data_IF_504455393015
#
_entry.id   IF_504455393015
#
_cell.length_a   1.000
_cell.length_b   1.000
_cell.length_c   1.000
_cell.angle_alpha   90.00
_cell.angle_beta   90.00
_cell.angle_gamma   90.00
#
_symmetry.space_group_name_H-M   'P 1'
#
loop_
_entity.id
_entity.type
_entity.pdbx_description
1 polymer ?
#
# COMPACT_ATOMS: atom_id res chain seq x y z
N UNK A 1 -4.96 39.84 -16.62
CA UNK A 1 -5.16 38.63 -16.53
C UNK A 1 -5.35 37.92 -15.19
N UNK A 2 -4.95 37.64 -14.02
CA UNK A 2 -5.71 36.76 -13.10
C UNK A 2 -7.16 36.33 -12.68
N UNK A 3 -7.81 37.74 -12.99
CA UNK A 3 -9.04 38.09 -12.94
C UNK A 3 -10.04 36.66 -13.85
N UNK A 4 -9.35 36.31 -14.61
CA UNK A 4 -9.77 35.64 -16.02
C UNK A 4 -9.80 33.94 -15.39
N UNK A 5 -9.01 33.77 -14.57
CA UNK A 5 -9.11 32.56 -13.83
C UNK A 5 -9.81 32.07 -12.90
N UNK A 6 -9.31 33.00 -12.17
CA UNK A 6 -10.49 33.11 -10.56
C UNK A 6 -11.95 32.64 -11.22
N UNK A 7 -12.39 33.37 -12.52
CA UNK A 7 -13.94 33.20 -13.12
C UNK A 7 -14.25 31.89 -13.44
N UNK A 8 -13.48 31.22 -13.99
CA UNK A 8 -13.64 29.62 -14.74
C UNK A 8 -13.43 28.71 -14.04
N UNK A 9 -12.77 28.62 -12.97
CA UNK A 9 -12.82 27.71 -11.99
C UNK A 9 -14.43 27.26 -10.71
N UNK A 10 -15.11 28.89 -10.67
CA UNK A 10 -17.05 28.35 -10.42
C UNK A 10 -17.45 27.84 -11.17
N UNK A 11 -17.55 27.94 -12.58
CA UNK A 11 -17.85 27.46 -13.64
C UNK A 11 -17.50 26.22 -13.95
N UNK A 12 -16.80 25.58 -13.98
CA UNK A 12 -16.30 24.04 -14.32
C UNK A 12 -16.59 22.81 -13.93
N UNK A 13 -17.56 22.95 -12.56
CA UNK A 13 -18.17 21.84 -12.36
C UNK A 13 -20.09 21.58 -13.18
N UNK A 14 -20.24 22.40 -13.53
CA UNK A 14 -21.25 22.35 -14.20
C UNK A 14 -21.55 21.53 -15.71
N UNK A 15 -22.51 20.93 -15.61
CA UNK A 15 -22.44 20.01 -18.02
C UNK A 15 -22.16 21.37 -18.87
N UNK A 16 -21.95 20.80 -19.42
CA UNK A 16 -21.72 21.79 -20.11
C UNK A 16 -22.57 21.06 -21.90
N UNK A 17 -22.75 21.98 -22.87
CA UNK A 17 -23.10 21.17 -24.22
C UNK A 17 -21.51 21.40 -25.40
N UNK A 18 -22.13 20.58 -26.00
CA UNK A 18 -20.98 20.27 -27.37
C UNK A 18 -21.13 21.58 -27.68
N UNK A 19 -22.24 22.81 -27.99
CA UNK A 19 -21.79 23.48 -28.37
C UNK A 19 -21.26 24.65 -27.47
N UNK A 20 -21.44 24.91 -26.63
CA UNK A 20 -20.69 26.15 -25.51
C UNK A 20 -19.39 25.34 -25.58
N UNK A 21 -18.99 23.91 -25.28
CA UNK A 21 -17.49 23.99 -25.54
C UNK A 21 -16.50 24.04 -26.60
N UNK A 22 -17.41 23.93 -27.90
CA UNK A 22 -16.52 24.13 -29.52
C UNK A 22 -16.70 25.65 -29.62
N UNK A 23 -17.43 26.47 -28.81
CA UNK A 23 -17.26 28.16 -28.64
C UNK A 23 -15.96 28.40 -28.48
N UNK A 24 -16.02 27.62 -27.26
CA UNK A 24 -15.03 28.21 -25.69
C UNK A 24 -13.97 27.89 -26.26
N UNK A 25 -13.26 26.54 -26.98
CA UNK A 25 -12.29 25.91 -27.20
C UNK A 25 -11.47 26.17 -29.10
N UNK A 26 -13.00 26.75 -29.84
CA UNK A 26 -13.00 26.86 -31.04
C UNK A 26 -12.56 25.63 -31.91
N UNK A 27 -13.00 24.16 -31.06
CA UNK A 27 -12.89 23.27 -31.98
C UNK A 27 -14.12 22.38 -31.89
N UNK A 28 -14.60 21.66 -33.12
CA UNK A 28 -15.58 21.42 -33.50
C UNK A 28 -15.54 19.86 -32.74
N UNK A 29 -16.07 19.61 -32.03
CA UNK A 29 -15.88 18.40 -31.05
C UNK A 29 -16.76 16.80 -32.13
N UNK A 30 -17.83 17.67 -33.08
CA UNK A 30 -18.47 16.42 -33.73
C UNK A 30 -18.39 16.52 -35.07
N UNK A 31 -17.42 17.12 -35.92
CA UNK A 31 -16.25 17.00 -36.72
C UNK A 31 -15.17 16.17 -36.70
N UNK A 32 -14.54 15.33 -35.68
CA UNK A 32 -13.38 15.10 -35.57
C UNK A 32 -14.14 13.40 -34.49
N UNK A 33 -14.28 12.24 -35.07
CA UNK A 33 -14.52 11.27 -34.81
C UNK A 33 -13.44 10.83 -33.43
N UNK A 34 -12.32 11.24 -33.91
CA UNK A 34 -11.24 10.71 -32.66
C UNK A 34 -10.91 11.88 -31.49
N UNK A 35 -11.66 13.14 -31.46
CA UNK A 35 -11.73 13.51 -30.28
C UNK A 35 -12.86 13.09 -29.46
N UNK A 36 -14.16 12.58 -30.30
CA UNK A 36 -15.44 12.40 -29.49
C UNK A 36 -14.93 11.05 -28.93
N UNK A 37 -14.45 9.83 -29.58
CA UNK A 37 -14.08 8.75 -28.55
C UNK A 37 -13.37 9.08 -27.82
N UNK A 38 -12.32 9.72 -27.60
CA UNK A 38 -11.23 10.52 -26.74
C UNK A 38 -12.11 10.90 -25.40
N UNK A 39 -13.18 11.84 -25.64
CA UNK A 39 -13.92 12.11 -24.52
C UNK A 39 -15.03 11.41 -23.88
N UNK A 40 -15.46 10.35 -24.61
CA UNK A 40 -15.90 9.17 -24.11
C UNK A 40 -15.37 8.12 -23.24
N UNK A 41 -14.29 7.96 -23.74
CA UNK A 41 -13.21 6.84 -22.93
C UNK A 41 -12.74 7.53 -21.68
N UNK A 42 -12.79 8.84 -21.48
CA UNK A 42 -11.85 9.61 -20.52
C UNK A 42 -12.36 8.80 -19.22
N UNK A 43 -11.85 8.81 -18.24
CA UNK A 43 -12.67 8.58 -16.99
C UNK A 43 -13.01 9.57 -16.06
N UNK A 44 -12.58 10.87 -16.46
CA UNK A 44 -12.94 12.00 -15.96
C UNK A 44 -13.82 12.89 -16.20
N UNK A 45 -14.12 12.36 -17.47
CA UNK A 45 -15.80 13.21 -17.97
C UNK A 45 -16.58 11.73 -18.35
N UNK A 46 -17.80 12.86 -17.63
CA UNK A 46 -19.21 11.66 -17.89
C UNK A 46 -20.19 12.59 -19.36
N UNK A 47 -20.47 12.14 -20.09
CA UNK A 47 -21.14 11.92 -21.61
C UNK A 47 -22.21 11.87 -20.91
N UNK A 48 -23.19 12.29 -20.89
CA UNK A 48 -24.84 12.11 -21.02
C UNK A 48 -25.18 12.40 -22.43
N UNK A 49 -25.72 11.44 -23.15
CA UNK A 49 -26.26 11.00 -24.13
C UNK A 49 -27.43 11.49 -24.81
N UNK A 50 -28.32 11.87 -23.33
CA UNK A 50 -29.97 12.59 -23.73
C UNK A 50 -29.66 13.83 -23.97
N UNK A 51 -28.96 14.50 -23.27
CA UNK A 51 -28.87 15.70 -23.18
C UNK A 51 -27.36 16.90 -23.86
N UNK A 52 -27.15 15.46 -24.39
CA UNK A 52 -25.65 15.90 -24.98
C UNK A 52 -24.84 16.94 -24.36
N UNK A 53 -24.72 16.43 -23.19
CA UNK A 53 -23.71 17.55 -22.20
C UNK A 53 -22.74 16.66 -21.64
N UNK A 54 -21.53 17.52 -21.95
CA UNK A 54 -20.31 16.66 -20.68
C UNK A 54 -20.19 17.20 -19.48
N UNK A 55 -19.75 16.72 -18.21
CA UNK A 55 -19.60 17.01 -16.91
C UNK A 55 -18.42 16.39 -16.87
N UNK A 56 -17.56 17.01 -15.77
CA UNK A 56 -16.24 16.76 -14.94
C UNK A 56 -16.83 15.55 -13.89
N UNK A 57 -16.42 14.24 -14.16
CA UNK A 57 -16.39 13.27 -13.10
C UNK A 57 -14.70 13.36 -12.38
N UNK A 58 -15.09 14.28 -10.98
CA UNK A 58 -13.80 14.10 -9.87
C UNK A 58 -13.25 12.73 -9.47
N UNK A 59 -12.64 12.29 -9.18
CA UNK A 59 -12.33 10.94 -8.98
C UNK A 59 -13.00 10.37 -7.50
N UNK A 60 -13.43 11.62 -6.59
CA UNK A 60 -14.13 11.95 -5.73
C UNK A 60 -15.47 12.75 -5.80
N UNK A 61 -16.60 12.08 -5.34
CA UNK A 61 -17.60 14.02 -5.65
C UNK A 61 -17.51 14.40 -3.91
N UNK A 62 -16.64 15.03 -3.64
CA UNK A 62 -16.30 15.59 -2.30
C UNK A 62 -16.80 17.08 -2.68
N UNK A 63 -17.96 17.47 -1.80
CA UNK A 63 -18.89 18.99 -1.70
C UNK A 63 -18.31 19.85 -0.48
N UNK A 64 -18.13 18.80 0.85
CA UNK A 64 -17.92 19.36 1.84
C UNK A 64 -16.94 18.78 2.54
N UNK A 65 -16.90 18.99 4.12
CA UNK A 65 -16.18 18.56 5.08
C UNK A 65 -16.54 17.43 5.30
N UNK A 66 -17.81 17.18 5.84
CA UNK A 66 -18.64 15.94 6.57
C UNK A 66 -18.56 14.69 5.01
N UNK A 67 -18.59 15.07 3.73
CA UNK A 67 -18.31 14.63 2.65
C UNK A 67 -16.77 13.67 2.94
N UNK A 68 -15.86 14.58 2.83
CA UNK A 68 -14.29 14.26 3.54
C UNK A 68 -14.58 12.73 4.64
N UNK A 69 -14.96 13.71 5.54
CA UNK A 69 -14.94 12.48 6.96
C UNK A 69 -15.52 11.45 6.32
N UNK A 70 -17.13 11.05 5.88
CA UNK A 70 -17.58 10.33 5.60
C UNK A 70 -17.15 9.00 4.63
N UNK A 71 -16.01 9.70 3.84
CA UNK A 71 -15.25 9.19 3.03
C UNK A 71 -13.82 8.70 3.64
N UNK A 72 -12.86 9.38 4.47
CA UNK A 72 -12.10 8.30 5.40
C UNK A 72 -12.53 7.08 5.79
N UNK A 73 -13.73 7.45 6.33
CA UNK A 73 -14.58 6.93 7.34
C UNK A 73 -14.88 5.02 6.37
N UNK A 74 -15.29 5.36 4.91
CA UNK A 74 -15.65 4.37 4.33
C UNK A 74 -14.72 3.91 4.11
N UNK A 75 -13.27 4.40 3.59
CA UNK A 75 -12.33 3.62 3.34
C UNK A 75 -10.91 3.60 4.18
N UNK A 76 -11.19 3.47 5.71
CA UNK A 76 -10.58 3.17 6.65
C UNK A 76 -9.98 2.05 6.22
N UNK A 77 -10.71 1.18 6.01
CA UNK A 77 -9.96 -1.02 5.81
C UNK A 77 -9.03 -0.37 4.21
N UNK A 78 -8.85 0.22 3.58
CA UNK A 78 -8.16 0.46 2.25
C UNK A 78 -7.47 0.88 2.25
N UNK A 79 -6.82 1.95 3.52
CA UNK A 79 -5.66 2.85 3.97
C UNK A 79 -6.43 4.22 3.13
N UNK A 80 -4.92 5.06 3.61
CA UNK A 80 -5.20 6.11 3.63
C UNK A 80 -5.05 6.60 1.83
N UNK A 81 -5.58 8.05 1.75
CA UNK A 81 -6.18 8.90 0.66
C UNK A 81 -4.97 9.62 0.23
N UNK A 82 -4.81 9.97 -1.16
CA UNK A 82 -3.82 11.01 -1.69
C UNK A 82 -4.46 12.12 -1.36
N UNK A 83 -3.45 12.99 -0.61
CA UNK A 83 -4.27 14.49 -1.22
C UNK A 83 -4.59 15.07 -2.57
N UNK A 84 -3.89 14.78 -3.39
CA UNK A 84 -4.03 15.22 -4.74
C UNK A 84 -5.06 14.77 -5.44
N UNK A 85 -5.64 13.92 -5.30
CA UNK A 85 -7.09 13.45 -5.93
C UNK A 85 -8.37 13.74 -5.27
N UNK A 86 -8.03 14.52 -4.47
CA UNK A 86 -8.83 15.13 -3.32
C UNK A 86 -9.22 16.28 -3.31
N UNK A 87 -7.93 17.30 -3.78
CA UNK A 87 -7.68 18.73 -4.14
C UNK A 87 -8.06 19.04 -5.78
N UNK A 88 -8.04 17.97 -6.40
CA UNK A 88 -9.23 17.88 -7.74
C UNK A 88 -10.38 17.62 -7.82
N UNK A 89 -11.23 17.25 -6.69
CA UNK A 89 -12.35 17.24 -6.15
C UNK A 89 -13.66 18.51 -5.13
N UNK A 90 -12.09 18.95 -4.32
CA UNK A 90 -12.84 20.28 -3.73
C UNK A 90 -11.66 21.24 -3.50
N UNK A 91 -12.23 21.83 -3.60
CA UNK A 91 -11.53 23.50 -4.02
C UNK A 91 -11.17 23.64 -2.65
N UNK A 92 -11.46 23.76 -1.49
CA UNK A 92 -11.52 24.04 0.22
C UNK A 92 -10.87 23.50 0.81
N UNK A 93 -9.99 21.84 -0.21
CA UNK A 93 -10.02 20.94 0.90
C UNK A 93 -8.35 21.44 2.17
N UNK A 94 -7.73 22.07 1.36
CA UNK A 94 -6.89 22.84 1.94
C UNK A 94 -6.86 23.07 3.71
N UNK A 95 -8.24 24.02 3.69
CA UNK A 95 -8.71 25.11 4.85
C UNK A 95 -9.43 23.55 5.81
N UNK A 96 -10.17 22.60 5.02
CA UNK A 96 -10.80 21.86 6.23
C UNK A 96 -10.19 20.74 6.33
N UNK A 97 -8.83 20.08 5.59
CA UNK A 97 -7.60 19.23 6.45
C UNK A 97 -7.22 19.82 7.21
N UNK A 98 -6.42 21.15 6.88
CA UNK A 98 -5.92 21.90 8.10
C UNK A 98 -7.19 21.84 9.66
N UNK A 99 -8.49 22.14 9.32
CA UNK A 99 -9.31 22.51 10.08
C UNK A 99 -9.54 20.96 11.04
N UNK A 100 -9.72 20.00 9.91
CA UNK A 100 -10.03 18.33 10.71
C UNK A 100 -8.76 17.55 11.33
N UNK A 101 -7.30 18.13 11.05
CA UNK A 101 -6.57 18.10 11.30
C UNK A 101 -5.89 18.73 12.66
N UNK A 102 -6.41 19.76 13.72
CA UNK A 102 -6.87 20.60 14.18
C UNK A 102 -7.78 19.77 15.14
N UNK A 103 -8.69 19.32 15.24
CA UNK A 103 -9.69 18.99 15.86
C UNK A 103 -9.04 17.28 16.10
N UNK A 104 -7.59 17.02 15.23
CA UNK A 104 -7.55 15.72 15.48
C UNK A 104 -8.70 14.22 15.32
N UNK A 105 -9.46 14.24 14.04
CA UNK A 105 -10.29 13.83 13.94
C UNK A 105 -9.74 13.00 12.12
N UNK A 106 -8.86 13.99 11.98
CA UNK A 106 -8.07 12.98 10.47
C UNK A 106 -6.20 12.89 10.90
N UNK A 107 -5.49 12.19 10.70
CA UNK A 107 -4.51 12.23 10.50
C UNK A 107 -3.86 12.48 9.28
N UNK A 108 -2.95 13.83 8.71
CA UNK A 108 -1.82 14.17 7.75
C UNK A 108 -0.68 13.26 7.96
N UNK A 109 -0.26 12.75 6.67
CA UNK A 109 1.05 12.52 6.43
C UNK A 109 1.60 13.57 5.55
N UNK A 110 2.66 14.42 6.11
CA UNK A 110 2.97 15.54 5.18
C UNK A 110 4.00 14.97 4.65
N UNK A 111 4.70 15.37 3.65
CA UNK A 111 5.88 15.18 2.84
C UNK A 111 7.35 16.28 3.65
N UNK A 112 8.32 16.60 3.17
CA UNK A 112 9.48 17.32 3.32
C UNK A 112 9.34 18.63 3.49
N UNK A 113 8.58 18.84 2.24
CA UNK A 113 8.08 20.17 2.52
C UNK A 113 7.18 21.08 3.31
N UNK A 114 6.62 19.90 3.94
CA UNK A 114 5.12 20.36 5.05
C UNK A 114 3.88 20.12 4.21
N UNK A 115 3.90 19.97 3.03
CA UNK A 115 2.35 19.83 1.78
C UNK A 115 1.93 18.42 2.82
N UNK A 116 0.73 18.40 2.87
CA UNK A 116 -0.22 17.23 2.80
C UNK A 116 0.10 16.19 1.79
N UNK A 117 0.51 15.10 1.65
CA UNK A 117 0.45 14.06 0.76
C UNK A 117 -0.91 13.19 1.23
N UNK A 118 -0.54 12.44 2.38
CA UNK A 118 -1.97 11.04 2.47
C UNK A 118 -2.79 11.88 3.70
N UNK A 119 -4.09 11.07 3.49
CA UNK A 119 -5.41 11.60 4.67
C UNK A 119 -5.54 10.19 5.21
N UNK A 120 -5.92 10.23 6.42
CA UNK A 120 -6.19 8.65 7.03
C UNK A 120 -7.18 9.35 8.31
N UNK A 121 -8.17 8.50 8.15
CA UNK A 121 -9.04 8.44 9.52
C UNK A 121 -8.67 8.65 10.82
N UNK A 122 -8.82 9.67 11.91
CA UNK A 122 -8.04 9.64 13.13
C UNK A 122 -9.41 8.67 13.78
N UNK A 123 -9.56 8.02 14.56
CA UNK A 123 -10.61 7.48 15.37
C UNK A 123 -10.02 7.95 16.85
N UNK A 124 -11.06 8.70 17.40
CA UNK A 124 -10.69 10.13 18.26
C UNK A 124 -10.84 8.68 19.77
N UNK A 125 -11.26 7.65 19.82
CA UNK A 125 -11.55 6.63 21.16
C UNK A 125 -10.13 6.68 21.44
N UNK A 126 -9.06 6.50 20.49
CA UNK A 126 -7.70 5.90 21.00
C UNK A 126 -6.89 7.16 21.43
N UNK A 127 -7.34 8.22 20.73
CA UNK A 127 -6.25 9.74 21.45
C UNK A 127 -6.43 9.84 23.00
N UNK A 128 -5.15 9.18 23.17
CA UNK A 128 -4.53 9.02 24.66
C UNK A 128 -3.86 10.58 24.66
N UNK A 129 -4.26 12.24 25.83
CA UNK A 129 -3.68 12.84 26.03
C UNK A 129 -2.65 12.47 27.02
N UNK A 130 -1.37 12.71 26.62
CA UNK A 130 0.11 12.27 27.22
C UNK A 130 0.38 14.04 27.50
N UNK A 131 0.85 14.05 28.26
CA UNK A 131 2.13 15.21 28.50
C UNK A 131 3.15 15.57 27.70
N UNK A 132 3.66 16.52 27.44
CA UNK A 132 4.77 16.71 26.60
C UNK A 132 6.12 16.14 27.06
N UNK A 133 6.13 16.21 28.76
CA UNK A 133 7.40 15.67 29.81
C UNK A 133 7.45 14.45 29.51
N UNK A 134 6.25 13.45 29.33
CA UNK A 134 6.20 12.27 29.79
C UNK A 134 6.75 11.60 28.41
N UNK A 135 6.13 12.39 26.87
CA UNK A 135 6.82 12.25 25.51
C UNK A 135 8.30 12.34 25.51
N UNK A 136 8.79 13.34 25.82
CA UNK A 136 10.37 13.30 26.10
C UNK A 136 11.22 12.49 26.65
N UNK A 137 10.30 12.34 28.29
CA UNK A 137 11.21 11.19 28.93
C UNK A 137 11.29 10.20 28.25
N UNK A 138 9.66 9.40 27.37
CA UNK A 138 9.32 8.29 26.95
C UNK A 138 10.89 8.16 25.82
N UNK A 139 11.12 9.38 25.46
CA UNK A 139 12.05 8.91 23.87
C UNK A 139 13.35 9.27 24.10
N UNK A 140 13.81 9.78 25.64
CA UNK A 140 14.74 9.60 26.17
C UNK A 140 15.61 8.12 26.41
N UNK A 141 14.43 7.28 26.66
CA UNK A 141 14.83 5.95 27.20
C UNK A 141 15.87 5.54 25.76
N UNK A 142 16.77 5.33 25.72
CA UNK A 142 17.83 4.64 24.51
C UNK A 142 17.49 2.57 24.96
N UNK A 143 16.80 2.44 23.88
CA UNK A 143 16.64 0.73 23.70
C UNK A 143 17.56 0.22 23.38
N UNK A 144 18.48 -0.74 24.75
CA UNK A 144 19.80 -1.84 24.16
C UNK A 144 19.26 -2.38 22.40
N UNK A 145 20.45 -2.85 21.94
CA UNK A 145 20.43 -3.46 20.88
C UNK A 145 19.63 -5.18 21.17
N UNK A 146 19.35 -5.54 19.82
CA UNK A 146 18.62 -6.83 20.20
C UNK A 146 19.46 -8.12 20.84
N UNK A 147 20.48 -8.20 21.07
CA UNK A 147 21.15 -9.21 21.65
C UNK A 147 21.79 -8.90 23.04
N UNK A 148 21.40 -7.56 23.88
CA UNK A 148 21.66 -7.15 24.92
C UNK A 148 20.16 -7.00 26.13
N UNK A 149 18.72 -6.80 24.79
CA UNK A 149 17.86 -6.59 25.38
C UNK A 149 17.01 -7.46 26.31
N UNK A 150 17.58 -8.97 25.82
CA UNK A 150 16.91 -9.85 26.73
C UNK A 150 17.86 -10.43 27.79
N UNK A 151 18.46 -9.53 28.02
CA UNK A 151 19.68 -9.53 29.48
C UNK A 151 19.05 -8.31 30.66
N UNK A 152 18.98 -7.37 29.86
CA UNK A 152 18.68 -5.90 30.24
C UNK A 152 16.91 -6.39 30.74
N UNK A 153 15.89 -7.04 30.34
CA UNK A 153 14.77 -7.56 30.56
C UNK A 153 14.95 -8.70 31.86
N UNK A 154 15.89 -9.15 31.92
CA UNK A 154 16.26 -10.45 32.94
C UNK A 154 16.61 -9.96 33.91
N UNK A 155 17.53 -8.98 33.92
CA UNK A 155 18.15 -7.52 34.66
C UNK A 155 16.70 -6.93 36.03
N UNK A 156 15.94 -6.45 34.73
CA UNK A 156 14.80 -5.57 35.38
C UNK A 156 13.70 -6.44 35.99
N UNK A 157 13.87 -7.95 35.76
CA UNK A 157 12.78 -8.76 36.58
C UNK A 157 11.72 -8.97 35.51
N UNK A 158 11.84 -8.12 34.50
CA UNK A 158 10.98 -8.97 33.44
C UNK A 158 11.12 -10.25 32.69
N UNK A 159 10.64 -10.90 33.05
CA UNK A 159 10.78 -12.54 32.25
C UNK A 159 10.16 -12.31 30.92
N UNK A 160 11.32 -12.36 29.85
CA UNK A 160 11.33 -12.22 28.44
C UNK A 160 10.27 -13.54 28.08
N UNK A 161 8.94 -13.25 27.38
CA UNK A 161 8.47 -14.57 26.72
C UNK A 161 9.24 -15.17 25.76
N UNK A 162 9.11 -16.52 26.36
CA UNK A 162 10.21 -17.80 25.28
C UNK A 162 10.23 -17.53 23.61
N UNK A 163 10.78 -16.74 23.01
CA UNK A 163 10.86 -16.20 22.25
C UNK A 163 11.30 -17.83 21.84
N UNK A 164 9.89 -18.64 21.43
CA UNK A 164 10.01 -19.65 20.41
C UNK A 164 11.13 -19.55 18.74
N UNK A 165 12.47 -19.35 19.31
CA UNK A 165 13.16 -19.38 17.75
C UNK A 165 12.98 -20.94 17.58
N UNK A 166 11.85 -20.85 16.16
CA UNK A 166 11.71 -21.70 15.41
C UNK A 166 13.23 -21.29 14.67
N UNK A 167 14.32 -22.27 15.11
CA UNK A 167 15.37 -22.54 14.60
C UNK A 167 14.84 -23.24 13.18
N UNK A 168 14.88 -22.87 12.49
CA UNK A 168 14.93 -22.63 10.76
C UNK A 168 15.98 -24.39 10.67
N UNK A 169 15.52 -25.10 11.30
CA UNK A 169 16.59 -26.48 10.90
C UNK A 169 16.84 -26.72 9.45
N UNK A 170 17.70 -25.89 8.54
CA UNK A 170 17.95 -25.76 7.44
C UNK A 170 18.01 -27.27 6.84
N UNK A 171 17.12 -27.89 6.13
CA UNK A 171 16.55 -28.89 5.97
C UNK A 171 18.48 -29.39 5.48
N UNK A 172 18.95 -30.21 6.34
CA UNK A 172 20.36 -31.14 5.52
C UNK A 172 19.96 -31.71 4.34
N UNK A 173 20.33 -31.11 3.39
CA UNK A 173 20.44 -31.64 2.09
C UNK A 173 21.22 -32.79 2.44
N UNK A 174 20.83 -34.02 1.79
CA UNK A 174 21.29 -35.49 2.03
C UNK A 174 22.84 -35.40 0.93
N UNK A 175 23.75 -35.23 1.73
CA UNK A 175 25.37 -35.27 0.83
C UNK A 175 24.76 -36.72 0.08
N UNK A 176 24.77 -36.77 -1.09
CA UNK A 176 25.00 -38.29 -1.67
C UNK A 176 26.73 -38.70 -1.50
N UNK A 177 26.27 -40.33 -0.40
CA UNK A 177 27.66 -40.87 -0.42
C UNK A 177 28.27 -41.44 -1.11
N UNK A 178 29.44 -40.83 -1.47
CA UNK A 178 30.41 -41.37 -2.18
C UNK A 178 30.72 -42.86 -2.01
N UNK A 179 30.24 -43.82 -2.55
CA UNK A 179 30.47 -45.07 -2.69
C UNK A 179 32.09 -45.46 -2.46
N UNK A 180 32.61 -45.68 -0.99
CA UNK A 180 33.74 -46.11 -0.82
C UNK A 180 33.94 -47.81 -1.27
N UNK A 181 35.02 -48.28 -2.26
CA UNK A 181 34.80 -49.34 -2.44
C UNK A 181 35.80 -50.03 -1.29
N UNK A 182 35.01 -50.43 -0.56
CA UNK A 182 35.70 -51.21 0.52
C UNK A 182 36.31 -52.76 0.14
N UNK A 183 37.63 -52.56 -0.15
CA UNK A 183 38.36 -54.44 -0.38
C UNK A 183 38.07 -55.06 0.48
N UNK A 184 36.98 -56.03 0.29
CA UNK A 184 36.76 -57.23 1.30
C UNK A 184 37.51 -58.26 0.92
N UNK A 185 37.87 -58.78 1.97
CA UNK A 185 39.13 -60.22 1.98
C UNK A 185 37.65 -61.65 1.79
N UNK A 186 37.85 -62.29 1.07
CA UNK A 186 36.90 -63.35 0.94
C UNK A 186 37.68 -64.57 1.00
N UNK A 187 37.49 -65.46 2.47
CA UNK A 187 38.35 -66.27 3.24
C UNK A 187 37.75 -67.61 2.58
N UNK A 188 36.57 -67.70 1.89
CA UNK A 188 35.69 -68.85 1.18
C UNK A 188 35.89 -68.98 -0.19
N UNK A 189 36.63 -70.08 -0.32
CA UNK A 189 36.91 -70.17 -1.90
C UNK A 189 36.12 -70.54 -2.79
N UNK A 190 34.90 -70.50 -2.67
CA UNK A 190 33.60 -70.95 -3.33
C UNK A 190 33.17 -69.63 -3.65
N UNK A 191 33.13 -68.38 -3.48
CA UNK A 191 32.80 -66.95 -3.47
C UNK A 191 33.27 -66.11 -4.61
N UNK A 192 34.22 -67.16 -4.80
CA UNK A 192 35.35 -65.91 -6.10
C UNK A 192 34.69 -65.86 -7.39
N UNK A 193 33.41 -66.20 -7.37
CA UNK A 193 33.05 -66.30 -8.81
C UNK A 193 32.14 -64.98 -8.93
N UNK A 194 31.84 -64.36 -7.72
CA UNK A 194 30.74 -63.62 -7.58
C UNK A 194 30.94 -62.29 -7.50
N UNK A 195 30.46 -60.92 -8.11
CA UNK A 195 30.76 -59.83 -8.41
C UNK A 195 30.11 -59.07 -7.01
N UNK A 196 30.72 -59.06 -6.12
CA UNK A 196 30.14 -58.40 -4.77
C UNK A 196 29.98 -56.72 -4.75
N UNK A 197 30.56 -56.40 -6.03
CA UNK A 197 30.61 -54.41 -5.60
C UNK A 197 29.30 -54.05 -6.32
N UNK A 198 28.34 -54.84 -6.76
CA UNK A 198 27.12 -54.50 -7.59
C UNK A 198 26.32 -55.38 -6.40
N UNK A 199 24.86 -53.78 -6.04
CA UNK A 199 24.10 -54.88 -5.21
C UNK A 199 23.24 -55.56 -6.06
N UNK A 200 22.18 -56.80 -5.73
CA UNK A 200 21.38 -57.62 -6.28
C UNK A 200 19.97 -56.80 -6.89
N UNK A 201 19.86 -56.59 -7.74
CA UNK A 201 18.61 -56.08 -8.64
C UNK A 201 17.49 -57.63 -8.89
N UNK A 202 16.65 -57.95 -8.46
CA UNK A 202 15.65 -59.00 -8.78
C UNK A 202 14.91 -58.57 -9.87
N UNK A 203 15.02 -59.42 -11.14
CA UNK A 203 14.59 -59.26 -12.22
C UNK A 203 12.93 -59.37 -12.10
N UNK A 204 12.41 -58.21 -12.22
CA UNK A 204 11.15 -57.90 -12.81
C UNK A 204 10.39 -59.16 -13.74
N UNK A 205 10.03 -60.45 -14.02
CA UNK A 205 10.02 -60.88 -15.19
C UNK A 205 8.03 -60.10 -14.89
N UNK A 206 7.95 -59.98 -16.22
CA UNK A 206 6.79 -59.55 -17.17
C UNK A 206 5.42 -60.49 -16.51
#
# INVERSE_FOLDING_TARGET
MEQKERRNQLDSNHPQSVVSIASRTKVDISKNPALWEKLVNNEKIEYDSVNNMFSYKPTYQIKSKEDLLSLLISKRKEGGMDYKDLKDSYSKLSSAVEELAGEGVILVVRNKDGNPRVLFYNDAQYNTPIDADFKKMWSEISIPDETDLPKALEEAGLKTMEVFEKKITAEVKPKRSKTRHKRIKITNTHLSHIDLSKDYVPNAKK
#
